data_IF_739647912146
#
_entry.id   IF_739647912146
#
_cell.length_a   1.000
_cell.length_b   1.000
_cell.length_c   1.000
_cell.angle_alpha   90.00
_cell.angle_beta   90.00
_cell.angle_gamma   90.00
#
_symmetry.space_group_name_H-M   'P 1'
#
loop_
_entity.id
_entity.type
_entity.pdbx_description
1 polymer ?
#
# COMPACT_ATOMS: atom_id res chain seq x y z
N UNK A 1 18.19 -2.56 -9.24
CA UNK A 1 18.83 -3.86 -8.09
C UNK A 1 18.41 -3.13 -6.37
N UNK A 2 19.55 -2.40 -6.37
CA UNK A 2 19.31 -1.57 -5.20
C UNK A 2 18.41 -1.25 -4.60
N UNK A 3 17.62 -0.44 -5.15
CA UNK A 3 16.40 -0.20 -5.35
C UNK A 3 15.62 -0.89 -4.63
N UNK A 4 15.08 -2.27 -5.36
CA UNK A 4 14.52 -3.11 -4.66
C UNK A 4 15.20 -3.81 -3.37
N UNK A 5 16.58 -3.93 -3.02
CA UNK A 5 16.67 -4.61 -2.10
C UNK A 5 16.31 -3.32 -0.82
N UNK A 6 16.39 -1.84 -0.87
CA UNK A 6 16.15 -1.21 -0.25
C UNK A 6 14.84 -0.74 0.01
N UNK A 7 13.80 -1.35 -0.75
CA UNK A 7 12.03 -1.69 -0.24
C UNK A 7 11.89 -2.91 0.55
N UNK A 8 13.08 -3.74 0.20
CA UNK A 8 12.79 -5.15 1.35
C UNK A 8 12.96 -4.74 2.28
N UNK A 9 14.47 -4.01 2.84
CA UNK A 9 15.26 -3.86 4.18
C UNK A 9 13.96 -3.34 4.88
N UNK A 10 13.52 -1.99 4.15
CA UNK A 10 12.65 -0.87 4.71
C UNK A 10 10.96 -1.81 4.67
N UNK A 11 10.36 -2.92 4.04
CA UNK A 11 9.38 -3.51 4.40
C UNK A 11 10.06 -4.50 5.72
N UNK A 12 11.08 -5.47 5.89
CA UNK A 12 11.35 -5.71 6.69
C UNK A 12 11.54 -4.65 8.23
N UNK A 13 11.69 -3.86 8.13
CA UNK A 13 12.14 -2.59 9.55
C UNK A 13 11.04 -2.58 9.86
N UNK A 14 9.67 -1.78 9.35
CA UNK A 14 8.53 -1.35 9.26
C UNK A 14 7.70 -2.83 10.25
N UNK A 15 7.20 -3.81 9.85
CA UNK A 15 7.22 -5.14 10.39
C UNK A 15 7.68 -5.10 11.95
N UNK A 16 9.10 -4.95 11.88
CA UNK A 16 9.72 -5.24 12.85
C UNK A 16 9.61 -4.66 14.17
N UNK A 17 9.77 -3.26 13.53
CA UNK A 17 9.43 -2.24 14.64
C UNK A 17 7.89 -2.11 14.91
N UNK A 18 6.73 -2.53 14.19
CA UNK A 18 5.56 -2.56 14.41
C UNK A 18 4.67 -0.99 13.71
N UNK A 19 5.29 -1.14 13.35
CA UNK A 19 4.98 0.77 12.33
C UNK A 19 4.18 0.46 11.58
N UNK A 20 3.82 -1.09 11.19
CA UNK A 20 2.80 -1.23 10.01
C UNK A 20 1.88 -1.69 10.72
N UNK A 21 1.78 -2.01 12.01
CA UNK A 21 0.54 -2.28 12.64
C UNK A 21 0.13 -0.37 13.51
N UNK A 22 0.98 0.41 13.65
CA UNK A 22 0.33 1.50 13.85
C UNK A 22 -0.31 2.39 13.11
N UNK A 23 0.21 1.93 11.44
CA UNK A 23 -0.10 2.74 10.04
C UNK A 23 -1.37 1.91 9.86
N UNK A 24 -1.15 0.60 10.56
CA UNK A 24 -2.90 -0.25 9.66
C UNK A 24 -4.02 0.47 10.49
N UNK A 25 -3.82 0.95 12.11
CA UNK A 25 -5.35 0.98 13.10
C UNK A 25 -5.12 2.64 12.78
N UNK A 26 -4.25 3.36 12.64
CA UNK A 26 -4.26 4.91 12.21
C UNK A 26 -4.98 5.18 11.02
N UNK A 27 -4.62 4.44 9.83
CA UNK A 27 -5.55 4.52 8.51
C UNK A 27 -6.70 4.05 8.68
N UNK A 28 -7.12 2.95 9.03
CA UNK A 28 -8.44 2.53 9.18
C UNK A 28 -9.33 3.30 9.90
N UNK A 29 -9.14 3.63 10.54
CA UNK A 29 -9.76 4.38 11.85
C UNK A 29 -10.77 5.54 11.59
N UNK A 30 -10.28 6.50 10.15
CA UNK A 30 -11.04 7.32 10.19
C UNK A 30 -12.30 6.57 9.19
N UNK A 31 -12.05 5.35 8.19
CA UNK A 31 -13.41 5.22 7.79
C UNK A 31 -14.59 4.23 8.27
N UNK A 32 -14.40 4.47 9.85
CA UNK A 32 -15.32 4.55 10.51
C UNK A 32 -16.05 2.95 10.89
N UNK A 33 -17.64 2.72 10.95
CA UNK A 33 -18.06 1.27 11.37
C UNK A 33 -18.79 0.86 9.97
N UNK A 34 -18.79 1.68 9.13
CA UNK A 34 -19.88 0.92 8.06
C UNK A 34 -19.28 -0.08 7.30
N UNK A 35 -19.18 -1.07 7.34
CA UNK A 35 -18.75 -2.30 6.53
C UNK A 35 -18.33 -2.14 5.19
N UNK A 36 -18.96 -0.88 4.25
CA UNK A 36 -18.52 -0.68 3.06
C UNK A 36 -16.97 0.26 3.10
N UNK A 37 -17.49 0.93 4.27
CA UNK A 37 -16.27 1.97 4.12
C UNK A 37 -14.79 1.36 5.01
N UNK A 38 -15.39 0.08 5.55
CA UNK A 38 -14.28 -0.69 5.95
C UNK A 38 -13.76 -1.39 4.14
N UNK A 39 -14.33 -1.70 4.00
CA UNK A 39 -13.72 -2.61 2.40
C UNK A 39 -12.96 -1.51 1.85
N UNK A 40 -13.36 -0.62 1.53
CA UNK A 40 -12.55 0.77 1.14
C UNK A 40 -11.23 1.16 1.58
N UNK A 41 -11.75 0.86 3.24
CA UNK A 41 -10.10 1.33 3.54
C UNK A 41 -8.99 0.11 3.89
N UNK A 42 -10.04 -1.07 3.59
CA UNK A 42 -8.70 -2.17 3.40
C UNK A 42 -7.81 -1.93 2.63
N UNK A 43 -8.71 -1.83 1.14
CA UNK A 43 -8.38 -2.12 -0.08
C UNK A 43 -7.04 -0.51 -0.62
N UNK A 44 -7.28 0.92 -0.19
CA UNK A 44 -7.04 2.05 0.03
C UNK A 44 -5.77 1.60 0.96
N UNK A 45 -5.02 1.17 2.08
CA UNK A 45 -4.45 1.13 3.10
C UNK A 45 -3.51 -0.06 2.33
N UNK A 46 -3.65 -0.90 1.56
CA UNK A 46 -3.55 -2.22 1.07
C UNK A 46 -2.50 -1.30 0.25
N UNK A 47 -3.75 -1.25 -0.58
CA UNK A 47 -2.31 -0.39 -2.09
C UNK A 47 -1.61 1.00 -1.70
N UNK A 48 -1.72 1.74 -0.53
CA UNK A 48 -0.64 2.85 -0.46
C UNK A 48 0.36 2.13 0.09
N UNK A 49 0.56 0.94 0.99
CA UNK A 49 1.39 -0.04 1.71
C UNK A 49 2.02 -0.72 0.18
N UNK A 50 1.38 -1.31 -1.05
CA UNK A 50 2.09 -1.61 -1.97
C UNK A 50 2.92 -0.82 -3.13
N UNK A 51 2.48 0.39 -2.90
CA UNK A 51 3.21 1.40 -3.59
C UNK A 51 4.93 1.09 -3.11
N UNK A 52 5.70 0.52 -2.13
CA UNK A 52 6.60 0.85 -1.00
C UNK A 52 7.31 -0.58 -0.89
N UNK A 53 6.01 -1.53 -0.81
CA UNK A 53 6.23 -2.50 -0.09
C UNK A 53 5.73 -3.80 -1.21
N UNK A 54 6.55 -5.00 -1.09
CA UNK A 54 5.83 -5.75 -2.07
C UNK A 54 4.73 -6.27 -2.09
N UNK A 55 3.98 -6.73 -3.68
CA UNK A 55 2.29 -6.76 -2.95
C UNK A 55 2.45 -8.17 -2.31
N UNK A 56 3.15 -9.36 -1.87
CA UNK A 56 2.98 -10.52 -1.25
C UNK A 56 3.20 -10.07 0.32
N UNK A 57 4.32 -9.17 0.13
CA UNK A 57 4.55 -8.68 1.79
C UNK A 57 3.67 -7.74 2.52
N UNK A 58 2.98 -7.22 1.56
CA UNK A 58 1.58 -6.51 1.73
C UNK A 58 0.60 -7.04 2.24
N UNK A 59 0.01 -7.93 1.09
CA UNK A 59 -1.07 -8.94 1.52
C UNK A 59 -1.01 -9.90 2.44
N UNK A 60 0.05 -10.53 3.04
CA UNK A 60 0.52 -11.33 4.11
C UNK A 60 0.40 -10.45 5.08
N UNK A 61 0.88 -9.33 5.21
CA UNK A 61 0.84 -8.77 6.78
C UNK A 61 -0.79 -8.09 6.95
N UNK A 62 -1.50 -7.76 5.72
CA UNK A 62 -3.04 -6.72 5.82
C UNK A 62 -3.87 -8.39 6.16
N UNK A 63 -3.66 -9.38 5.69
CA UNK A 63 -4.40 -10.51 6.00
C UNK A 63 -4.51 -10.90 7.31
N UNK A 64 -3.37 -10.73 7.89
CA UNK A 64 -3.28 -10.92 9.75
C UNK A 64 -4.39 -9.83 9.88
N UNK A 65 -4.46 -8.47 9.78
CA UNK A 65 -5.23 -7.40 10.38
C UNK A 65 -7.27 -7.78 10.11
N UNK A 66 -6.86 -9.15 8.81
CA UNK A 66 -8.51 -8.88 9.28
C UNK A 66 -8.96 -10.55 9.99
N UNK A 67 -8.15 -11.02 10.52
CA UNK A 67 -8.18 -11.81 11.61
C UNK A 67 -9.13 -11.98 12.41
N UNK A 68 -9.21 -10.47 13.63
CA UNK A 68 -10.11 -9.99 14.29
C UNK A 68 -11.44 -9.43 13.77
N UNK A 69 -11.02 -9.01 12.62
CA UNK A 69 -12.37 -8.91 11.50
C UNK A 69 -13.24 -9.51 11.28
N UNK A 70 -12.81 -10.63 10.92
CA UNK A 70 -13.51 -12.17 10.85
C UNK A 70 -14.20 -12.57 12.10
N UNK A 71 -13.69 -12.47 13.16
CA UNK A 71 -14.76 -12.61 14.38
C UNK A 71 -15.66 -11.70 14.64
N UNK A 72 -15.98 -10.54 13.58
CA UNK A 72 -17.51 -10.20 13.85
C UNK A 72 -17.99 -10.31 12.65
N UNK A 73 -17.89 -10.91 11.83
CA UNK A 73 -18.35 -11.43 10.70
C UNK A 73 -19.10 -12.80 10.80
N UNK A 74 -19.80 -12.99 9.96
CA UNK A 74 -20.84 -14.51 9.86
C UNK A 74 -19.61 -15.05 9.13
N UNK A 75 -19.82 -16.60 10.00
CA UNK A 75 -18.81 -17.47 9.38
C UNK A 75 -18.51 -17.52 7.19
N UNK A 76 -20.14 -17.50 7.48
CA UNK A 76 -20.20 -18.13 5.79
C UNK A 76 -21.11 -16.81 5.21
N UNK A 77 -20.44 -15.10 5.74
CA UNK A 77 -21.00 -14.06 5.23
C UNK A 77 -19.96 -13.96 3.91
N UNK A 78 -20.84 -13.50 3.00
CA UNK A 78 -20.10 -13.00 1.68
C UNK A 78 -19.07 -11.68 1.94
N UNK A 79 -19.14 -10.94 3.10
CA UNK A 79 -18.42 -10.00 3.55
C UNK A 79 -17.06 -10.12 4.06
N UNK A 80 -16.63 -11.63 4.43
CA UNK A 80 -15.53 -12.14 4.67
C UNK A 80 -14.45 -12.19 2.95
N UNK A 81 -15.57 -12.81 1.97
CA UNK A 81 -15.15 -12.87 0.65
C UNK A 81 -14.60 -11.57 0.23
N UNK A 82 -15.47 -10.65 0.55
CA UNK A 82 -15.20 -9.14 -0.17
C UNK A 82 -14.06 -8.58 0.55
N UNK A 83 -13.61 -8.52 1.53
CA UNK A 83 -12.36 -8.21 2.49
C UNK A 83 -11.35 -8.94 2.48
N UNK A 84 -11.43 -10.26 1.81
CA UNK A 84 -10.42 -11.05 1.68
C UNK A 84 -9.62 -10.89 0.51
N UNK A 85 -10.96 -10.62 -0.80
CA UNK A 85 -10.32 -10.30 -1.77
C UNK A 85 -9.92 -8.86 -2.05
N UNK A 86 -10.08 -7.96 -1.44
CA UNK A 86 -10.12 -6.74 -1.12
C UNK A 86 -8.39 -6.60 -0.73
N UNK A 87 -7.61 -7.09 -0.29
CA UNK A 87 -6.54 -7.38 -0.29
C UNK A 87 -5.64 -7.70 -1.10
N UNK A 88 -5.81 -8.65 -1.78
CA UNK A 88 -4.56 -8.79 -2.95
C UNK A 88 -4.88 -7.59 -4.28
N UNK A 89 -6.17 -7.56 -4.16
CA UNK A 89 -6.64 -6.68 -5.14
C UNK A 89 -6.07 -4.83 -5.26
N UNK A 90 -6.07 -4.83 -4.05
CA UNK A 90 -5.62 -3.62 -3.24
C UNK A 90 -4.14 -3.54 -3.42
N UNK A 91 -3.59 -4.57 -3.16
CA UNK A 91 -2.22 -4.75 -3.12
C UNK A 91 -1.58 -5.04 -4.91
N UNK A 92 -1.90 -5.42 -5.37
CA UNK A 92 -2.04 -5.42 -7.16
C UNK A 92 -1.73 -4.33 -8.07
N UNK A 93 -3.48 -3.32 -7.63
CA UNK A 93 -3.32 -2.35 -7.98
C UNK A 93 -2.43 -0.95 -7.40
N UNK A 94 -2.31 -0.87 -6.07
CA UNK A 94 -1.45 -0.36 -5.57
C UNK A 94 -0.30 -0.16 -5.50
N UNK A 95 0.74 -1.19 -5.93
CA UNK A 95 1.92 -1.61 -6.76
C UNK A 95 2.08 -0.99 -8.30
N UNK A 96 1.46 -0.48 -8.76
CA UNK A 96 1.52 -0.09 -10.03
C UNK A 96 1.67 1.33 -9.79
N UNK A 97 1.58 2.27 -8.29
CA UNK A 97 1.19 3.26 -8.60
C UNK A 97 2.88 3.83 -8.08
N UNK A 98 3.94 3.33 -7.84
CA UNK A 98 5.59 3.60 -7.99
C UNK A 98 6.24 2.39 -8.87
N UNK A 99 7.14 3.05 -9.33
CA UNK A 99 8.59 2.52 -10.07
C UNK A 99 8.73 1.14 -9.41
N UNK A 100 8.75 1.27 -8.07
CA UNK A 100 9.32 -0.10 -6.90
C UNK A 100 8.21 -1.03 -6.92
N UNK A 101 7.06 -0.31 -6.84
CA UNK A 101 5.79 -1.42 -5.95
C UNK A 101 5.75 -2.65 -6.57
N UNK A 102 6.24 -3.06 -8.11
CA UNK A 102 6.07 -3.82 -8.64
C UNK A 102 7.43 -4.51 -9.44
N UNK A 103 8.06 -5.51 -9.06
CA UNK A 103 9.30 -5.79 -10.67
C UNK A 103 9.31 -5.69 -11.65
N UNK A 104 7.52 -5.71 -12.63
CA UNK A 104 7.42 -5.44 -13.72
C UNK A 104 6.77 -4.05 -13.89
N UNK A 105 7.01 -2.81 -13.27
CA UNK A 105 6.97 -1.25 -13.03
C UNK A 105 8.49 -0.96 -13.24
N UNK A 106 9.41 -1.53 -12.67
CA UNK A 106 10.48 -1.44 -12.77
C UNK A 106 11.51 -1.80 -14.01
N UNK A 107 10.85 -2.61 -14.78
CA UNK A 107 11.10 -3.61 -15.97
C UNK A 107 10.87 -2.24 -16.92
N UNK A 108 9.69 -1.98 -16.57
CA UNK A 108 9.31 -0.78 -17.62
C UNK A 108 9.49 0.35 -17.37
N UNK A 109 10.11 0.83 -16.69
CA UNK A 109 10.46 2.53 -15.85
C UNK A 109 12.13 2.13 -17.00
N UNK A 110 12.82 1.11 -16.36
CA UNK A 110 13.72 1.12 -17.25
C UNK A 110 14.04 1.15 -18.85
N UNK A 111 12.93 0.51 -19.38
CA UNK A 111 12.86 0.35 -20.97
C UNK A 111 12.53 1.97 -21.23
N UNK A 112 12.06 2.81 -20.66
CA UNK A 112 11.20 3.71 -20.83
C UNK A 112 12.76 5.04 -20.72
N UNK A 113 13.63 4.88 -19.74
CA UNK A 113 14.47 6.00 -19.31
C UNK A 113 15.90 5.67 -19.81
N UNK A 114 16.16 4.30 -19.99
CA UNK A 114 17.54 3.91 -20.49
C UNK A 114 18.09 4.58 -21.81
N UNK A 115 19.10 4.63 -22.03
CA UNK A 115 19.71 4.90 -23.37
C UNK A 115 19.57 4.08 -24.20
N UNK A 116 19.64 2.95 -23.96
CA UNK A 116 19.58 1.95 -25.08
C UNK A 116 17.53 1.41 -25.49
N UNK A 117 16.78 2.00 -24.63
CA UNK A 117 15.36 2.05 -24.86
C UNK A 117 14.99 3.40 -25.51
N UNK A 118 13.57 3.65 -25.01
CA UNK A 118 13.36 5.37 -25.11
C UNK A 118 14.09 6.45 -25.07
N UNK A 119 14.49 5.54 -23.89
CA UNK A 119 15.69 7.13 -23.39
C UNK A 119 14.62 9.00 -22.98
N UNK A 120 13.45 8.24 -22.27
CA UNK A 120 12.52 9.11 -21.89
C UNK A 120 13.31 10.10 -20.87
N UNK A 121 13.22 11.67 -20.20
CA UNK A 121 13.28 12.08 -19.34
C UNK A 121 12.01 11.99 -18.13
N UNK A 122 11.81 10.89 -17.59
CA UNK A 122 10.39 10.25 -16.70
C UNK A 122 11.35 10.21 -15.58
N UNK A 123 10.96 11.15 -14.28
CA UNK A 123 11.63 10.82 -12.79
C UNK A 123 10.52 10.33 -12.15
N UNK A 124 10.76 9.49 -11.20
CA UNK A 124 10.43 8.80 -10.19
C UNK A 124 8.50 9.85 -9.61
N UNK A 125 8.54 10.73 -9.61
CA UNK A 125 8.32 11.61 -9.52
C UNK A 125 6.75 11.73 -10.56
N UNK A 126 7.30 12.13 -11.64
CA UNK A 126 6.11 11.84 -12.62
C UNK A 126 5.60 10.68 -13.52
N UNK A 127 6.23 9.28 -13.27
CA UNK A 127 5.38 8.57 -12.64
C UNK A 127 4.56 8.48 -11.72
N UNK A 128 4.79 8.28 -10.53
CA UNK A 128 3.88 8.97 -9.80
C UNK A 128 2.42 9.93 -10.28
N UNK A 129 2.54 10.77 -10.44
CA UNK A 129 1.96 11.65 -10.90
C UNK A 129 1.13 11.00 -12.17
N UNK A 130 1.25 10.47 -12.69
CA UNK A 130 0.28 9.66 -13.48
C UNK A 130 -0.41 8.51 -12.91
N UNK A 131 -0.01 8.05 -12.20
CA UNK A 131 -0.15 6.41 -11.76
C UNK A 131 -1.08 6.45 -11.15
N UNK A 132 -0.64 7.72 -9.65
CA UNK A 132 -1.22 7.27 -8.56
C UNK A 132 -2.94 7.67 -8.76
N UNK A 133 -2.97 8.61 -9.36
CA UNK A 133 -4.61 9.30 -9.92
C UNK A 133 -5.75 7.90 -10.36
N UNK A 134 -4.42 6.98 -11.58
CA UNK A 134 -5.06 6.27 -12.15
C UNK A 134 -5.23 5.08 -11.10
N UNK A 135 -4.63 4.55 -10.55
CA UNK A 135 -4.41 3.46 -9.25
C UNK A 135 -5.79 3.88 -8.28
N UNK A 136 -5.72 5.20 -8.05
CA UNK A 136 -7.07 5.89 -7.05
C UNK A 136 -8.12 5.41 -7.93
N UNK A 137 -8.56 5.82 -8.96
CA UNK A 137 -9.74 5.53 -9.74
C UNK A 137 -9.83 3.72 -9.95
N UNK A 138 -9.09 3.71 -10.13
CA UNK A 138 -8.91 1.39 -10.00
C UNK A 138 -9.25 0.90 -8.98
N UNK A 139 -9.02 1.30 -7.65
CA UNK A 139 -9.11 0.97 -6.61
C UNK A 139 -10.93 1.49 -6.24
N UNK A 140 -11.24 2.63 -6.35
CA UNK A 140 -12.96 3.12 -6.28
C UNK A 140 -13.36 2.06 -7.30
N UNK A 141 -13.20 1.57 -8.27
CA UNK A 141 -14.17 0.82 -9.56
C UNK A 141 -14.06 -0.47 -8.81
N UNK A 142 -12.48 -1.21 -8.44
CA UNK A 142 -12.57 -2.73 -7.50
C UNK A 142 -13.53 -2.38 -6.29
N UNK A 143 -13.37 -1.43 -5.48
CA UNK A 143 -14.40 -1.33 -4.28
C UNK A 143 -15.95 -1.25 -4.64
N UNK A 144 -16.14 -0.29 -5.66
CA UNK A 144 -17.32 -0.53 -6.28
C UNK A 144 -18.47 -1.80 -6.84
N UNK A 145 -17.25 -2.93 -7.34
CA UNK A 145 -17.30 -3.94 -8.16
C UNK A 145 -17.47 -5.10 -7.18
N UNK A 146 -16.51 -4.95 -5.87
CA UNK A 146 -16.86 -6.27 -5.04
C UNK A 146 -17.69 -5.46 -4.13
N UNK A 147 -18.24 -4.63 -3.42
CA UNK A 147 -19.15 -4.80 -2.66
C UNK A 147 -20.46 -4.57 -3.32
N UNK A 148 -20.40 -4.91 -4.69
CA UNK A 148 -22.08 -5.55 -5.43
C UNK A 148 -21.52 -6.94 -5.53
N UNK A 149 -20.71 -7.45 -5.38
CA UNK A 149 -20.74 -8.83 -6.21
C UNK A 149 -20.45 -9.55 -4.66
N UNK A 150 -19.91 -8.89 -3.31
CA UNK A 150 -19.94 -9.65 -2.28
C UNK A 150 -20.71 -9.11 -0.83
N UNK A 151 -22.26 -8.57 -1.29
CA UNK A 151 -22.81 -7.64 0.11
C UNK A 151 -22.75 -8.30 1.36
N UNK A 152 -22.56 -7.39 2.39
CA UNK A 152 -22.17 -7.86 3.41
C UNK A 152 -23.68 -7.28 4.19
N UNK A 153 -23.39 -8.34 4.84
CA UNK A 153 -25.16 -9.00 5.82
C UNK A 153 -25.12 -8.15 6.74
N UNK A 154 -24.21 -7.41 7.01
CA UNK A 154 -24.04 -6.41 8.24
C UNK A 154 -23.93 -4.93 7.80
N UNK A 155 -24.34 -4.07 8.00
CA UNK A 155 -24.23 -2.95 8.30
C UNK A 155 -22.95 -1.96 8.86
N UNK A 156 -22.56 -2.59 9.92
CA UNK A 156 -21.41 -2.04 10.87
C UNK A 156 -20.52 -2.90 11.02
N UNK A 157 -19.37 -3.05 10.79
CA UNK A 157 -17.94 -3.63 11.76
C UNK A 157 -17.03 -3.07 12.40
N UNK A 158 -17.43 -3.35 14.24
CA UNK A 158 -16.96 -2.74 15.25
C UNK A 158 -15.35 -3.38 14.92
N UNK A 159 -14.45 -2.76 14.60
CA UNK A 159 -13.35 -3.06 14.15
C UNK A 159 -12.19 -3.00 15.88
N UNK A 160 -11.95 -4.11 16.10
CA UNK A 160 -10.89 -4.41 17.44
C UNK A 160 -9.71 -4.78 16.97
N UNK A 161 -9.18 -3.82 16.37
CA UNK A 161 -7.55 -4.32 16.31
C UNK A 161 -6.69 -4.05 17.42
N UNK A 162 -6.81 -5.78 18.17
CA UNK A 162 -5.93 -5.70 19.33
C UNK A 162 -4.66 -5.72 18.71
N UNK A 163 -3.72 -5.15 19.44
CA UNK A 163 -2.07 -4.21 19.50
C UNK A 163 -1.65 -3.15 20.50
N UNK A 164 -1.12 -3.31 21.17
CA UNK A 164 -0.52 -2.37 21.84
C UNK A 164 0.49 -1.74 20.59
N UNK A 165 0.15 -0.18 20.74
CA UNK A 165 0.97 0.52 19.91
C UNK A 165 1.86 0.84 20.44
N UNK A 166 2.78 0.50 20.18
CA UNK A 166 4.07 0.86 21.24
C UNK A 166 4.57 1.82 20.44
N UNK A 167 4.39 2.84 21.10
CA UNK A 167 5.57 4.22 20.57
C UNK A 167 7.02 4.12 20.81
N UNK A 168 7.70 3.02 20.30
CA UNK A 168 9.19 3.50 20.92
C UNK A 168 9.95 4.01 20.08
N UNK A 169 11.14 4.23 20.55
CA UNK A 169 12.30 5.38 20.07
C UNK A 169 12.16 4.32 18.03
N UNK A 170 12.50 2.99 18.25
CA UNK A 170 12.63 2.35 17.21
C UNK A 170 11.64 2.57 16.09
N UNK A 171 10.45 2.65 16.41
CA UNK A 171 9.18 2.93 15.36
C UNK A 171 9.01 4.26 14.82
N UNK A 172 9.45 4.91 15.60
CA UNK A 172 9.97 6.79 15.42
C UNK A 172 10.67 6.74 14.15
N UNK A 173 12.23 6.20 14.60
CA UNK A 173 13.16 5.99 13.72
C UNK A 173 13.45 5.55 12.47
N UNK A 174 12.25 4.21 12.09
CA UNK A 174 11.92 3.46 11.15
C UNK A 174 10.52 4.55 10.38
N UNK A 175 9.71 5.01 11.16
CA UNK A 175 9.04 5.45 10.34
C UNK A 175 9.83 7.15 9.27
N UNK A 176 10.55 7.72 10.73
CA UNK A 176 11.79 8.80 9.83
C UNK A 176 12.06 8.60 8.89
N UNK A 177 12.97 7.39 8.71
CA UNK A 177 13.72 7.04 7.70
C UNK A 177 12.68 6.69 6.65
N UNK A 178 11.15 6.23 6.95
CA UNK A 178 10.77 5.57 5.28
C UNK A 178 10.22 7.28 5.20
N UNK A 179 9.56 8.09 5.69
CA UNK A 179 9.09 9.29 5.46
C UNK A 179 10.38 10.15 4.40
N UNK A 180 11.60 10.03 5.14
CA UNK A 180 12.57 10.85 4.52
C UNK A 180 13.13 9.91 2.60
N UNK A 181 13.19 8.93 3.06
CA UNK A 181 13.57 7.64 1.54
C UNK A 181 12.42 8.48 0.70
N UNK A 182 11.11 8.24 0.82
CA UNK A 182 10.12 8.36 -0.13
C UNK A 182 10.32 9.78 -0.60
N UNK A 183 10.37 10.94 0.42
CA UNK A 183 10.92 12.12 -0.05
C UNK A 183 11.97 12.23 -1.00
N UNK A 184 12.84 11.64 -0.17
CA UNK A 184 14.09 11.62 -1.45
C UNK A 184 14.02 11.07 -2.52
N UNK A 185 13.26 10.01 -2.92
CA UNK A 185 12.92 8.93 -4.08
C UNK A 185 12.20 9.88 -4.97
N UNK A 186 11.26 10.79 -4.52
CA UNK A 186 10.24 11.43 -5.19
C UNK A 186 10.84 13.10 -5.43
N UNK A 187 11.95 13.54 -4.60
CA UNK A 187 12.51 14.80 -4.94
C UNK A 187 13.93 14.33 -5.47
N UNK A 188 14.61 13.30 -5.25
CA UNK A 188 15.71 13.20 -5.45
C UNK A 188 16.82 13.25 -6.54
N UNK A 189 15.94 12.91 -7.58
CA UNK A 189 16.43 13.23 -9.16
C UNK A 189 16.24 14.68 -9.93
N UNK A 190 15.35 15.17 -8.76
CA UNK A 190 15.46 17.09 -9.20
C UNK A 190 16.64 17.38 -8.30
N UNK A 191 17.38 16.91 -7.35
CA UNK A 191 18.88 17.33 -6.57
C UNK A 191 20.15 16.58 -7.44
N UNK A 192 20.04 15.51 -8.44
CA UNK A 192 21.31 14.69 -8.78
C UNK A 192 20.96 15.60 -10.74
N UNK A 193 20.04 16.30 -11.26
CA UNK A 193 20.40 16.99 -12.12
C UNK A 193 20.96 18.48 -11.89
N UNK A 194 21.08 18.96 -11.10
CA UNK A 194 21.44 20.65 -10.50
C UNK A 194 23.25 19.91 -9.98
N UNK A 195 23.52 18.81 -10.20
CA UNK A 195 24.93 18.57 -9.71
C UNK A 195 25.88 17.63 -10.66
N UNK A 196 25.49 17.77 -12.42
CA UNK A 196 26.14 17.46 -13.43
C UNK A 196 26.12 18.71 -14.18
N UNK A 197 27.50 19.15 -14.53
CA UNK A 197 28.04 20.42 -15.60
C UNK A 197 27.55 19.83 -16.93
#
# INVERSE_FOLDING_TARGET
IILFLGGFVMAIAATKSGLDVLMAKTLIAPFGKKSENVLLGFMLITGIFSMFISNTATAAMMLTFLTPVFKALPANGKGRIALTMAIPIGANLGGMGTPIGTPPNAFAYKVLTAPDGLNLDIGFGDWMMIMCPMVLVMLVLAWFIIRKMFPFSQKTIELQIKGDIQFNWRTIVVAATFILTIVLWVFGLSLIHISEP
#
